data_IF_726977041436
#
_entry.id   IF_726977041436
#
_cell.length_a   1.000
_cell.length_b   1.000
_cell.length_c   1.000
_cell.angle_alpha   90.00
_cell.angle_beta   90.00
_cell.angle_gamma   90.00
#
_symmetry.space_group_name_H-M   'P 1'
#
loop_
_entity.id
_entity.type
_entity.pdbx_description
1 polymer ?
#
# COMPACT_ATOMS: atom_id res chain seq x y z
N UNK A 1 -60.66 -16.06 42.56
CA UNK A 1 -59.57 -15.95 42.13
C UNK A 1 -58.98 -16.63 42.96
N UNK A 2 -57.86 -17.22 43.13
CA UNK A 2 -56.95 -17.28 44.16
C UNK A 2 -55.30 -16.67 43.66
N UNK A 3 -54.75 -16.41 44.96
CA UNK A 3 -53.23 -15.61 44.63
C UNK A 3 -52.59 -16.76 43.74
N UNK A 4 -52.31 -17.48 43.14
CA UNK A 4 -51.55 -17.96 41.90
C UNK A 4 -51.90 -17.56 40.84
N UNK A 5 -53.41 -17.38 40.18
CA UNK A 5 -53.62 -16.91 39.14
C UNK A 5 -52.94 -15.55 38.93
N UNK A 6 -52.28 -14.91 39.53
CA UNK A 6 -51.95 -13.64 39.52
C UNK A 6 -50.26 -13.65 39.09
N UNK A 7 -49.83 -14.97 40.01
CA UNK A 7 -48.41 -15.35 39.41
C UNK A 7 -48.17 -15.46 38.06
N UNK A 8 -49.00 -16.67 38.04
CA UNK A 8 -49.32 -17.42 36.38
C UNK A 8 -48.97 -16.09 35.22
N UNK A 9 -50.11 -14.94 35.34
CA UNK A 9 -50.20 -14.20 34.35
C UNK A 9 -49.00 -13.22 34.44
N UNK A 10 -48.43 -12.92 35.60
CA UNK A 10 -46.95 -11.68 35.89
C UNK A 10 -45.72 -12.85 34.62
N UNK A 11 -45.81 -13.99 34.79
CA UNK A 11 -44.52 -15.04 34.61
C UNK A 11 -44.30 -14.96 32.65
N UNK A 12 -45.95 -15.47 32.68
CA UNK A 12 -46.52 -15.09 30.92
C UNK A 12 -45.85 -14.12 30.22
N UNK A 13 -45.87 -12.60 31.04
CA UNK A 13 -45.89 -11.23 30.47
C UNK A 13 -44.33 -11.03 30.27
N UNK A 14 -43.76 -11.55 31.33
CA UNK A 14 -41.93 -11.48 31.45
C UNK A 14 -41.25 -12.53 30.10
N UNK A 15 -42.16 -13.38 29.86
CA UNK A 15 -41.32 -14.58 28.88
C UNK A 15 -41.76 -14.04 27.27
N UNK A 16 -42.61 -12.95 27.16
CA UNK A 16 -42.90 -12.85 26.04
C UNK A 16 -42.06 -11.19 25.65
N UNK A 17 -41.62 -10.50 26.71
CA UNK A 17 -40.90 -9.28 26.89
C UNK A 17 -39.28 -9.28 27.02
N UNK A 18 -38.83 -10.92 26.46
CA UNK A 18 -37.12 -11.22 26.48
C UNK A 18 -37.17 -11.41 25.00
N UNK A 19 -37.90 -11.65 23.69
CA UNK A 19 -37.78 -11.72 22.13
C UNK A 19 -37.55 -10.68 21.82
N UNK A 20 -37.76 -9.27 22.04
CA UNK A 20 -37.57 -8.15 21.18
C UNK A 20 -36.35 -7.37 22.17
N UNK A 21 -35.21 -7.86 22.14
CA UNK A 21 -33.83 -7.27 21.92
C UNK A 21 -33.71 -6.28 21.09
N UNK A 22 -33.28 -4.92 21.05
CA UNK A 22 -33.49 -4.12 19.93
C UNK A 22 -31.97 -5.01 18.76
N UNK A 23 -32.53 -5.73 17.54
CA UNK A 23 -31.65 -5.92 16.31
C UNK A 23 -31.14 -4.67 16.04
N UNK A 24 -30.34 -4.05 16.48
CA UNK A 24 -29.50 -3.46 15.99
C UNK A 24 -29.30 -3.80 13.99
N UNK A 25 -29.41 -3.33 13.13
CA UNK A 25 -28.90 -3.60 12.20
C UNK A 25 -28.42 -3.94 12.38
N UNK A 26 -27.85 -5.43 11.78
CA UNK A 26 -26.34 -6.11 11.28
C UNK A 26 -26.30 -5.14 9.55
N UNK A 27 -25.19 -4.08 9.55
CA UNK A 27 -24.39 -3.82 8.34
C UNK A 27 -24.54 -5.32 7.63
N UNK A 28 -25.37 -5.43 6.98
CA UNK A 28 -24.89 -6.52 5.87
C UNK A 28 -23.86 -5.87 5.31
N UNK A 29 -22.38 -6.51 5.63
CA UNK A 29 -21.42 -6.03 5.02
C UNK A 29 -21.80 -6.92 3.87
N UNK A 30 -21.57 -6.54 2.57
CA UNK A 30 -21.92 -6.88 1.19
C UNK A 30 -20.92 -7.28 1.19
N UNK A 31 -21.22 -8.60 0.87
CA UNK A 31 -20.30 -9.80 0.30
C UNK A 31 -19.64 -9.39 -0.85
N UNK A 32 -18.09 -9.61 -1.21
CA UNK A 32 -17.31 -9.06 -1.70
C UNK A 32 -18.28 -9.72 -3.75
N UNK A 33 -18.09 -9.06 -4.30
CA UNK A 33 -18.74 -8.92 -5.73
C UNK A 33 -17.59 -9.48 -6.47
N UNK A 34 -17.75 -10.64 -7.78
CA UNK A 34 -16.79 -10.94 -8.58
C UNK A 34 -17.14 -10.08 -9.87
N UNK A 35 -16.30 -10.34 -10.09
CA UNK A 35 -16.40 -9.76 -12.00
C UNK A 35 -16.10 -8.07 -11.94
N UNK A 36 -15.99 -7.58 -13.13
CA UNK A 36 -15.84 -5.71 -13.45
C UNK A 36 -14.54 -5.52 -13.92
N UNK A 37 -14.11 -4.53 -13.83
CA UNK A 37 -12.85 -3.66 -14.23
C UNK A 37 -12.70 -2.26 -13.51
N UNK A 38 -11.61 -2.41 -12.26
CA UNK A 38 -11.74 -1.39 -11.58
C UNK A 38 -10.93 0.34 -12.66
N UNK A 39 -11.28 1.28 -12.84
CA UNK A 39 -10.87 2.28 -13.75
C UNK A 39 -10.76 3.00 -12.50
N UNK A 40 -9.36 3.60 -12.57
CA UNK A 40 -9.13 4.86 -11.50
C UNK A 40 -7.45 5.91 -12.26
N UNK A 41 -7.90 6.82 -11.87
CA UNK A 41 -7.03 8.19 -12.21
C UNK A 41 -5.25 7.93 -11.60
N UNK A 42 -4.25 7.95 -12.23
CA UNK A 42 -3.24 8.25 -11.55
C UNK A 42 -2.59 9.79 -12.06
N UNK A 43 -2.13 10.44 -11.37
CA UNK A 43 -1.24 11.47 -11.71
C UNK A 43 -0.34 11.81 -12.25
N UNK A 44 0.59 10.68 -12.60
CA UNK A 44 1.99 10.79 -13.09
C UNK A 44 1.92 9.48 -13.74
N UNK A 45 2.86 9.58 -14.68
CA UNK A 45 2.98 7.91 -15.07
C UNK A 45 4.62 7.48 -14.57
N UNK A 46 4.85 6.22 -14.39
CA UNK A 46 6.15 5.62 -13.67
C UNK A 46 7.80 6.08 -14.92
N UNK A 47 8.44 6.50 -14.16
CA UNK A 47 10.16 6.67 -14.46
C UNK A 47 10.39 5.62 -15.12
N UNK A 48 10.01 4.43 -14.54
CA UNK A 48 10.21 3.35 -14.81
C UNK A 48 9.73 2.03 -14.53
N UNK A 49 9.52 0.64 -14.30
CA UNK A 49 8.58 -0.25 -13.63
C UNK A 49 9.39 -0.84 -11.98
N UNK A 50 10.60 -0.45 -11.91
CA UNK A 50 11.19 -1.40 -11.03
C UNK A 50 10.99 -0.69 -9.33
N UNK A 51 9.84 -1.28 -8.71
CA UNK A 51 9.58 -0.84 -7.00
C UNK A 51 11.17 -0.84 -6.23
N UNK A 52 12.32 -1.45 -6.61
CA UNK A 52 13.78 -1.30 -5.62
C UNK A 52 14.15 0.10 -6.03
N UNK A 53 14.21 0.63 -7.14
CA UNK A 53 14.65 2.25 -7.72
C UNK A 53 13.91 3.42 -7.26
N UNK A 54 12.76 2.93 -8.08
CA UNK A 54 11.43 4.04 -7.77
C UNK A 54 10.83 4.18 -6.47
N UNK A 55 10.29 5.86 -6.38
CA UNK A 55 9.40 6.57 -5.36
C UNK A 55 8.77 6.67 -5.68
N UNK A 56 8.19 6.76 -6.78
CA UNK A 56 6.57 7.53 -7.32
C UNK A 56 5.60 7.03 -7.34
N UNK A 57 4.57 7.66 -6.75
CA UNK A 57 2.89 6.83 -6.82
C UNK A 57 2.16 6.61 -7.63
N UNK A 58 3.07 7.27 -9.16
CA UNK A 58 2.53 7.13 -10.72
C UNK A 58 3.23 5.60 -11.28
N UNK A 59 4.30 5.09 -10.45
CA UNK A 59 4.44 4.19 -10.46
C UNK A 59 3.96 2.64 -9.82
N UNK A 60 3.58 3.44 -8.14
CA UNK A 60 3.63 2.32 -6.91
C UNK A 60 1.96 2.02 -7.52
N UNK A 61 1.24 2.72 -7.83
CA UNK A 61 -0.24 2.50 -8.04
C UNK A 61 -0.58 1.81 -9.40
N UNK A 62 0.05 1.65 -9.97
CA UNK A 62 -0.43 0.60 -11.27
C UNK A 62 0.28 -0.65 -11.54
N UNK A 63 1.53 -0.96 -10.61
CA UNK A 63 2.41 -1.75 -10.86
C UNK A 63 2.37 -2.58 -10.18
N UNK A 64 1.91 -2.12 -8.67
CA UNK A 64 1.97 -2.75 -6.85
C UNK A 64 0.96 -4.08 -7.29
N UNK A 65 -0.09 -3.94 -7.64
CA UNK A 65 -0.55 -5.03 -7.94
C UNK A 65 -0.83 -6.76 -9.01
N UNK A 66 0.46 -6.34 -9.70
CA UNK A 66 1.49 -7.39 -10.63
C UNK A 66 2.29 -8.14 -9.54
N UNK A 67 2.78 -7.69 -7.99
CA UNK A 67 3.63 -8.33 -7.08
C UNK A 67 3.13 -8.53 -5.66
N UNK A 68 3.64 -9.05 -5.00
CA UNK A 68 3.89 -9.25 -3.82
C UNK A 68 5.17 -9.23 -3.23
N UNK A 69 4.63 -8.77 -1.87
CA UNK A 69 5.75 -8.39 -0.66
C UNK A 69 5.89 -9.73 0.27
N UNK A 70 7.27 -9.45 0.81
CA UNK A 70 7.46 -10.71 1.99
C UNK A 70 6.40 -10.24 3.64
N UNK A 71 6.27 -9.23 4.06
CA UNK A 71 5.24 -9.20 4.49
C UNK A 71 4.16 -7.55 4.26
N UNK A 72 3.26 -7.16 4.58
CA UNK A 72 2.68 -6.44 4.21
C UNK A 72 1.92 -5.08 5.70
N UNK A 73 1.48 -4.28 5.19
CA UNK A 73 0.39 -3.54 6.04
C UNK A 73 -0.75 -4.41 6.09
N UNK A 74 -1.77 -4.10 6.88
CA UNK A 74 -3.09 -4.80 6.98
C UNK A 74 -3.55 -4.00 6.34
N UNK A 75 -4.19 -3.99 4.88
CA UNK A 75 -4.98 -2.97 4.83
C UNK A 75 -6.68 -2.66 5.16
N UNK A 76 -7.18 -3.42 6.26
CA UNK A 76 -7.99 -3.12 7.12
C UNK A 76 -7.29 -2.64 8.29
N UNK A 77 -6.58 -2.22 8.50
CA UNK A 77 -5.65 -1.21 9.53
C UNK A 77 -5.53 0.01 9.54
N UNK A 78 -6.75 0.84 9.93
CA UNK A 78 -6.61 2.44 9.77
C UNK A 78 -5.27 2.75 10.47
N UNK A 79 -4.36 2.29 11.34
CA UNK A 79 -3.50 2.98 11.87
C UNK A 79 -1.87 3.02 11.23
N UNK A 80 -2.14 1.89 10.25
CA UNK A 80 -1.31 1.28 9.08
C UNK A 80 0.11 0.79 10.07
N UNK A 81 -0.03 0.15 11.26
CA UNK A 81 1.30 -0.42 12.39
C UNK A 81 1.10 -1.66 12.26
N UNK A 82 0.00 -2.41 11.76
CA UNK A 82 -0.35 -3.83 11.97
C UNK A 82 0.42 -4.49 10.38
N UNK A 83 1.18 -5.13 10.61
CA UNK A 83 2.12 -6.13 9.91
C UNK A 83 1.71 -7.36 9.63
N UNK A 84 0.92 -7.73 8.70
CA UNK A 84 0.95 -8.79 8.32
C UNK A 84 1.74 -9.96 7.48
N UNK A 85 1.27 -11.46 7.15
CA UNK A 85 1.96 -11.83 6.27
C UNK A 85 2.05 -12.10 5.08
N UNK A 86 2.45 -11.51 3.61
CA UNK A 86 1.83 -11.55 2.24
C UNK A 86 2.85 -12.56 2.02
N UNK A 87 3.88 -12.61 1.35
CA UNK A 87 4.15 -14.37 0.71
C UNK A 87 5.20 -14.75 2.42
N UNK A 88 5.17 -14.50 3.41
CA UNK A 88 5.41 -15.26 4.44
C UNK A 88 4.18 -15.40 4.80
N UNK A 89 4.35 -16.92 5.27
CA UNK A 89 3.23 -17.42 5.49
C UNK A 89 3.03 -17.53 7.31
N UNK A 90 4.41 -17.39 7.88
CA UNK A 90 4.38 -16.92 9.54
C UNK A 90 6.13 -16.65 9.68
N UNK A 91 6.58 -16.16 10.84
CA UNK A 91 7.81 -16.10 11.17
C UNK A 91 7.99 -16.02 12.61
N UNK A 92 9.14 -16.06 12.96
CA UNK A 92 10.07 -16.31 14.49
C UNK A 92 10.92 -14.95 14.24
N UNK A 93 10.89 -14.39 15.59
CA UNK A 93 11.64 -13.79 15.90
C UNK A 93 12.59 -14.15 17.23
N UNK A 94 14.12 -14.46 17.05
CA UNK A 94 15.21 -14.49 18.17
C UNK A 94 14.80 -14.16 19.48
N UNK A 95 15.22 -14.23 20.76
CA UNK A 95 15.64 -13.75 21.50
C UNK A 95 15.47 -12.67 21.58
N UNK A 96 17.37 -12.46 21.13
CA UNK A 96 17.79 -11.11 21.23
C UNK A 96 17.45 -10.53 20.21
N UNK A 97 16.67 -10.41 19.55
CA UNK A 97 15.81 -9.53 18.15
C UNK A 97 16.81 -9.39 16.91
N UNK A 98 17.79 -10.22 16.77
CA UNK A 98 18.64 -10.38 15.68
C UNK A 98 18.46 -11.49 14.94
N UNK A 99 17.75 -12.29 14.71
CA UNK A 99 17.37 -13.27 13.24
C UNK A 99 16.41 -13.36 13.25
N UNK A 100 15.61 -13.13 12.29
CA UNK A 100 14.13 -13.09 11.75
C UNK A 100 13.62 -14.25 10.50
N UNK A 101 13.47 -15.32 10.70
CA UNK A 101 13.11 -16.77 10.36
C UNK A 101 11.56 -16.70 10.04
N UNK A 102 11.28 -16.77 8.42
CA UNK A 102 10.10 -16.33 8.09
C UNK A 102 9.98 -17.79 7.18
N UNK A 103 9.15 -18.56 6.81
CA UNK A 103 8.45 -19.46 6.68
C UNK A 103 7.61 -19.09 5.68
N UNK A 104 7.67 -19.08 3.97
CA UNK A 104 7.13 -18.89 2.60
C UNK A 104 6.01 -19.59 2.07
N UNK A 105 5.16 -19.15 1.80
CA UNK A 105 3.91 -19.88 1.42
C UNK A 105 4.33 -20.71 0.19
N UNK A 106 3.73 -21.66 0.25
CA UNK A 106 4.04 -23.00 -1.00
C UNK A 106 2.96 -22.85 -2.23
N UNK A 107 3.34 -23.47 -3.02
CA UNK A 107 3.17 -23.24 -4.04
C UNK A 107 2.71 -22.13 -5.24
N UNK A 108 2.99 -20.77 -4.66
CA UNK A 108 3.74 -19.67 -4.99
C UNK A 108 3.86 -19.48 -6.41
N UNK A 109 3.15 -19.22 -7.47
CA UNK A 109 3.41 -19.01 -8.93
C UNK A 109 4.15 -17.50 -9.79
N UNK A 110 4.79 -17.64 -10.37
CA UNK A 110 5.33 -16.01 -10.85
C UNK A 110 4.28 -16.23 -11.82
N UNK A 111 4.03 -14.76 -12.64
CA UNK A 111 2.88 -15.03 -13.84
C UNK A 111 3.49 -15.76 -15.33
N UNK A 112 4.60 -16.41 -15.38
CA UNK A 112 4.92 -17.84 -16.47
C UNK A 112 4.70 -18.81 -15.85
N UNK A 113 3.73 -19.03 -14.54
CA UNK A 113 3.65 -20.44 -13.91
C UNK A 113 4.78 -20.85 -13.50
N UNK A 114 6.23 -20.19 -13.64
CA UNK A 114 7.14 -21.03 -12.26
C UNK A 114 6.81 -20.86 -11.05
N UNK A 115 7.31 -21.69 -10.21
CA UNK A 115 7.08 -21.67 -8.68
C UNK A 115 8.61 -20.82 -7.91
N UNK A 116 7.86 -19.90 -7.06
CA UNK A 116 8.63 -19.08 -6.06
C UNK A 116 9.04 -19.80 -5.05
N UNK A 117 10.37 -19.24 -4.65
CA UNK A 117 11.01 -20.08 -4.07
C UNK A 117 11.56 -19.00 -2.96
N UNK A 118 12.51 -19.16 -1.74
CA UNK A 118 13.06 -18.65 -0.90
C UNK A 118 14.39 -18.09 -1.85
N UNK A 119 15.01 -18.67 -2.98
CA UNK A 119 15.99 -17.91 -3.90
C UNK A 119 15.85 -16.13 -4.31
N UNK A 120 14.50 -16.20 -5.01
CA UNK A 120 14.00 -15.56 -5.13
C UNK A 120 13.49 -14.30 -3.91
N UNK A 121 13.22 -14.00 -3.29
CA UNK A 121 13.14 -13.45 -1.87
C UNK A 121 14.40 -12.86 -1.57
N UNK A 122 15.50 -14.19 -1.45
CA UNK A 122 17.21 -13.74 -1.40
C UNK A 122 17.57 -12.67 -2.67
N UNK A 123 17.59 -12.85 -3.56
CA UNK A 123 17.63 -12.48 -4.58
C UNK A 123 17.16 -10.88 -4.76
N UNK A 124 16.30 -10.68 -4.40
CA UNK A 124 15.02 -9.35 -4.22
C UNK A 124 16.37 -8.87 -3.25
N UNK A 125 15.84 -9.29 -2.00
CA UNK A 125 16.58 -8.58 -0.32
C UNK A 125 17.72 -7.95 -0.75
N UNK A 126 19.01 -9.32 -1.50
CA UNK A 126 20.16 -9.16 -1.91
C UNK A 126 20.48 -7.82 -2.69
N UNK A 127 19.71 -7.27 -3.96
CA UNK A 127 19.48 -6.15 -4.75
C UNK A 127 18.87 -5.06 -3.94
N UNK A 128 18.17 -5.07 -2.94
CA UNK A 128 17.82 -4.39 -2.06
C UNK A 128 18.71 -3.23 -0.83
N UNK A 129 19.26 -4.70 -0.74
CA UNK A 129 20.54 -4.04 0.49
C UNK A 129 22.11 -3.72 -0.56
N UNK A 130 22.26 -4.87 -1.09
CA UNK A 130 23.76 -4.77 -1.84
C UNK A 130 23.43 -4.82 -3.33
N UNK A 131 23.04 -3.39 -3.83
CA UNK A 131 23.07 -3.84 -5.11
C UNK A 131 24.03 -3.34 -6.13
N UNK A 132 24.50 -3.87 -7.43
CA UNK A 132 25.57 -3.76 -8.06
C UNK A 132 26.03 -2.25 -8.42
N UNK A 133 26.37 -1.74 -9.00
CA UNK A 133 27.19 -0.32 -8.83
C UNK A 133 26.14 0.42 -9.95
N UNK A 134 25.51 -0.37 -10.70
CA UNK A 134 24.99 0.28 -12.02
C UNK A 134 23.22 0.49 -11.33
N UNK A 135 23.25 0.13 -10.28
CA UNK A 135 22.00 -0.59 -9.90
C UNK A 135 21.14 0.25 -8.64
N UNK A 136 20.12 1.28 -9.13
CA UNK A 136 19.63 2.42 -7.89
C UNK A 136 18.97 1.43 -6.68
N UNK A 137 18.92 1.06 -5.65
CA UNK A 137 18.15 1.08 -4.89
C UNK A 137 17.64 2.55 -3.47
N UNK A 138 16.67 2.88 -3.56
CA UNK A 138 16.00 4.05 -2.86
C UNK A 138 15.93 3.52 -1.29
N UNK A 139 16.15 2.40 -1.51
CA UNK A 139 16.11 1.45 0.41
C UNK A 139 17.23 1.44 0.72
N UNK A 140 18.11 1.16 -0.07
CA UNK A 140 19.51 0.61 0.61
C UNK A 140 19.95 1.37 2.26
N UNK A 141 19.71 2.39 2.25
CA UNK A 141 19.87 2.90 3.59
C UNK A 141 18.76 2.51 4.82
N UNK A 142 17.83 2.18 4.45
CA UNK A 142 16.74 1.24 5.31
C UNK A 142 17.56 -0.30 6.02
N UNK A 143 18.14 -0.86 5.14
CA UNK A 143 18.95 -2.32 5.82
C UNK A 143 20.35 -2.10 5.75
N UNK A 144 20.74 -1.09 6.22
CA UNK A 144 22.14 -0.96 6.78
C UNK A 144 23.18 -1.90 7.90
N UNK A 145 22.12 -2.44 8.79
CA UNK A 145 21.74 -2.83 10.07
C UNK A 145 21.86 -4.94 9.62
N UNK A 146 21.43 -4.86 8.17
CA UNK A 146 21.47 -6.52 8.14
C UNK A 146 22.56 -6.59 7.45
N UNK A 147 22.94 -8.02 8.21
CA UNK A 147 23.99 -8.74 8.26
C UNK A 147 24.57 -9.86 7.28
N UNK A 148 23.63 -10.62 7.08
CA UNK A 148 22.98 -11.75 5.96
C UNK A 148 21.65 -11.95 5.79
N UNK A 149 21.40 -12.61 4.46
CA UNK A 149 20.00 -12.93 4.47
C UNK A 149 20.65 -13.86 3.63
N UNK A 150 19.81 -15.33 4.22
CA UNK A 150 19.94 -16.65 3.94
C UNK A 150 18.95 -17.48 3.42
N UNK A 151 18.67 -18.12 2.53
CA UNK A 151 17.97 -19.49 2.58
C UNK A 151 18.16 -20.76 2.14
N UNK A 152 18.25 -20.91 3.44
CA UNK A 152 18.57 -22.35 4.00
C UNK A 152 17.76 -23.33 3.76
N UNK A 153 16.96 -23.55 2.79
CA UNK A 153 15.79 -24.08 2.68
C UNK A 153 14.74 -23.48 1.40
N UNK A 154 13.88 -24.44 0.17
CA UNK A 154 13.25 -23.07 -0.76
C UNK A 154 12.10 -22.91 -0.38
N UNK A 155 11.55 -23.19 0.91
CA UNK A 155 10.51 -22.14 1.95
C UNK A 155 11.23 -21.57 3.20
N UNK A 156 12.45 -21.34 3.58
CA UNK A 156 12.67 -20.85 4.64
C UNK A 156 13.73 -19.64 4.10
N UNK A 157 13.52 -18.25 4.52
CA UNK A 157 14.30 -17.30 4.57
C UNK A 157 14.52 -16.67 5.96
N UNK A 158 15.96 -16.44 6.32
CA UNK A 158 16.24 -15.84 7.65
C UNK A 158 17.10 -14.49 7.53
N UNK A 159 16.61 -13.39 8.17
CA UNK A 159 17.73 -12.27 8.13
C UNK A 159 18.47 -12.16 9.41
N UNK A 160 19.91 -11.97 9.35
CA UNK A 160 20.45 -11.61 10.66
C UNK A 160 20.69 -9.77 10.26
N UNK A 161 20.67 -9.56 11.46
CA UNK A 161 21.03 -8.11 12.09
C UNK A 161 22.42 -8.03 12.84
N UNK A 162 23.01 -6.80 12.86
CA UNK A 162 23.97 -6.71 13.10
C UNK A 162 23.97 -6.53 14.94
N UNK A 163 22.73 -5.72 15.21
CA UNK A 163 21.96 -5.16 16.27
C UNK A 163 20.47 -5.23 16.23
N UNK A 164 20.00 -5.30 17.52
CA UNK A 164 18.18 -5.15 17.56
C UNK A 164 17.85 -4.15 16.27
N UNK A 165 16.61 -4.31 15.99
CA UNK A 165 16.27 -3.13 14.99
C UNK A 165 14.68 -3.21 15.02
N UNK A 166 14.53 -2.12 15.80
CA UNK A 166 12.58 -2.12 16.03
C UNK A 166 11.78 -1.91 14.75
N UNK A 167 12.48 -0.77 13.97
CA UNK A 167 12.25 -0.48 12.08
C UNK A 167 12.22 -1.49 11.24
N UNK A 168 13.05 -2.65 11.22
CA UNK A 168 13.19 -3.76 10.61
C UNK A 168 11.82 -4.22 10.10
N UNK A 169 11.10 -5.03 10.87
CA UNK A 169 9.78 -5.97 10.11
C UNK A 169 8.69 -4.32 9.42
N UNK A 170 8.46 -3.33 9.63
CA UNK A 170 7.79 -2.24 9.34
C UNK A 170 9.35 -2.04 7.40
N UNK A 171 10.35 -1.81 7.75
CA UNK A 171 10.91 -2.17 6.67
C UNK A 171 10.53 -3.07 5.26
N UNK A 172 10.28 -4.69 6.23
CA UNK A 172 9.97 -5.90 5.32
C UNK A 172 8.85 -5.25 4.81
N UNK A 173 7.51 -4.99 5.61
CA UNK A 173 6.09 -4.72 5.47
C UNK A 173 6.08 -3.52 4.21
N UNK A 174 7.20 -2.83 3.54
CA UNK A 174 7.36 -1.72 2.54
C UNK A 174 6.64 -2.19 1.73
N UNK A 175 6.00 -1.38 0.88
CA UNK A 175 4.68 -1.65 -0.48
C UNK A 175 6.00 -1.37 -1.50
N UNK A 176 7.38 -1.04 -1.81
CA UNK A 176 8.05 -1.44 -2.47
C UNK A 176 8.91 -2.25 -2.64
N UNK A 177 9.13 -3.10 -1.71
CA UNK A 177 10.02 -4.62 -1.56
C UNK A 177 9.73 -5.85 -2.08
N UNK A 178 8.99 -5.28 -3.60
CA UNK A 178 8.27 -6.80 -4.21
C UNK A 178 9.25 -8.06 -4.47
N UNK A 179 8.81 -9.30 -4.56
CA UNK A 179 10.20 -10.21 -4.82
C UNK A 179 9.74 -10.75 -6.53
N UNK A 180 10.89 -10.06 -6.88
CA UNK A 180 11.46 -10.04 -8.37
C UNK A 180 11.86 -11.77 -8.47
N UNK A 181 11.66 -12.36 -9.45
CA UNK A 181 12.57 -13.58 -10.26
C UNK A 181 14.06 -13.65 -9.83
N UNK A 182 14.63 -14.72 -9.19
CA UNK A 182 15.77 -14.73 -9.23
C UNK A 182 16.15 -14.66 -10.62
N UNK A 183 15.87 -15.85 -11.75
CA UNK A 183 16.86 -16.31 -12.90
C UNK A 183 16.90 -14.79 -13.77
N UNK A 184 15.63 -13.68 -13.76
CA UNK A 184 16.08 -12.32 -14.39
C UNK A 184 17.24 -11.68 -14.02
N UNK A 185 17.15 -11.48 -12.47
CA UNK A 185 17.82 -10.80 -12.05
C UNK A 185 19.26 -11.27 -12.13
N UNK A 186 19.41 -12.52 -12.25
CA UNK A 186 20.55 -13.09 -12.30
C UNK A 186 21.45 -12.77 -14.00
N UNK A 187 20.28 -12.65 -15.01
CA UNK A 187 20.60 -12.42 -16.39
C UNK A 187 20.60 -10.96 -16.89
N UNK A 188 19.88 -9.97 -16.38
CA UNK A 188 19.87 -9.00 -16.23
C UNK A 188 18.87 -7.52 -15.14
N UNK A 189 19.95 -7.02 -14.38
CA UNK A 189 19.39 -6.55 -13.16
C UNK A 189 18.64 -4.99 -13.40
N UNK A 190 18.55 -4.66 -15.01
CA UNK A 190 17.69 -3.62 -15.42
C UNK A 190 16.32 -4.30 -15.78
N UNK A 191 16.18 -5.37 -16.15
CA UNK A 191 15.36 -5.87 -16.56
C UNK A 191 13.58 -5.97 -16.02
N UNK A 192 13.52 -5.43 -15.35
CA UNK A 192 12.69 -4.27 -14.08
C UNK A 192 12.25 -2.91 -15.07
N UNK A 193 12.93 -2.34 -15.11
CA UNK A 193 12.59 -1.02 -15.68
C UNK A 193 11.81 -0.77 -16.39
N UNK A 194 11.50 -2.14 -17.93
CA UNK A 194 10.41 -2.13 -18.86
C UNK A 194 9.85 -3.24 -18.55
N UNK A 195 9.96 -4.28 -17.94
CA UNK A 195 9.38 -5.14 -17.87
C UNK A 195 8.18 -5.74 -16.56
N UNK A 196 7.55 -6.40 -16.57
CA UNK A 196 6.80 -7.11 -15.13
C UNK A 196 6.34 -8.56 -15.78
N UNK A 197 7.37 -8.92 -14.52
CA UNK A 197 6.61 -10.33 -13.97
C UNK A 197 6.64 -10.60 -12.21
N UNK A 198 5.86 -10.53 -11.64
CA UNK A 198 5.52 -10.73 -10.55
C UNK A 198 4.93 -12.14 -9.91
N UNK A 199 4.05 -12.39 -9.20
CA UNK A 199 3.24 -13.54 -8.12
C UNK A 199 1.76 -12.73 -7.99
N UNK A 200 1.73 -11.50 -7.66
CA UNK A 200 0.94 -10.73 -7.38
C UNK A 200 -0.65 -10.91 -8.40
N UNK A 201 -1.81 -10.60 -7.57
CA UNK A 201 -3.10 -10.91 -8.08
C UNK A 201 -3.69 -10.83 -9.71
N UNK A 202 -2.91 -9.16 -10.50
CA UNK A 202 -3.00 -9.26 -11.42
C UNK A 202 -1.92 -9.92 -12.05
N UNK A 203 -2.25 -9.89 -13.58
CA UNK A 203 -0.77 -10.02 -14.55
C UNK A 203 -1.10 -9.27 -15.51
N UNK A 204 0.10 -8.69 -15.96
CA UNK A 204 0.26 -7.02 -16.68
C UNK A 204 -0.04 -7.79 -18.14
N UNK A 205 -0.55 -6.74 -18.88
CA UNK A 205 -1.62 -6.38 -19.83
C UNK A 205 -0.66 -5.84 -20.94
N UNK A 206 -0.62 -4.46 -20.72
CA UNK A 206 -0.32 -3.28 -21.31
C UNK A 206 0.13 -2.11 -20.71
N UNK A 207 1.20 -1.16 -21.23
CA UNK A 207 0.95 -0.06 -20.93
C UNK A 207 1.71 1.20 -22.48
N UNK A 208 0.32 1.69 -22.32
CA UNK A 208 0.21 2.60 -23.44
C UNK A 208 0.99 4.30 -22.99
N UNK A 209 2.07 4.91 -23.11
CA UNK A 209 2.50 5.54 -22.62
C UNK A 209 1.25 6.93 -23.07
N UNK A 210 1.56 7.83 -22.39
CA UNK A 210 0.37 9.00 -22.24
C UNK A 210 -1.32 8.92 -21.89
N UNK A 211 -1.42 7.11 -22.10
CA UNK A 211 -2.92 6.61 -22.03
C UNK A 211 -2.92 6.00 -20.47
N UNK A 212 -2.62 4.65 -20.70
CA UNK A 212 -2.94 3.97 -19.41
C UNK A 212 -2.28 2.62 -19.00
N UNK A 213 -2.46 2.35 -18.02
CA UNK A 213 -1.69 0.83 -17.56
C UNK A 213 -3.12 -0.31 -17.37
N UNK A 214 -2.99 -1.65 -17.54
CA UNK A 214 -3.76 -2.37 -17.69
C UNK A 214 -3.46 -3.85 -16.77
N UNK A 215 -3.98 -4.25 -16.21
CA UNK A 215 -3.78 -5.44 -15.40
C UNK A 215 -5.21 -6.33 -15.31
N UNK A 216 -4.78 -7.54 -15.81
CA UNK A 216 -6.13 -8.22 -16.06
C UNK A 216 -6.19 -10.08 -14.98
N UNK A 217 -6.78 -10.01 -14.36
CA UNK A 217 -7.09 -11.22 -12.81
C UNK A 217 -6.00 -12.36 -13.58
N UNK A 218 -5.38 -12.31 -12.12
CA UNK A 218 -4.16 -14.19 -12.13
C UNK A 218 -5.24 -15.12 -11.98
N UNK A 219 -5.89 -15.70 -12.85
CA UNK A 219 -6.07 -17.43 -12.38
C UNK A 219 -5.70 -18.10 -11.57
N UNK A 220 -4.19 -18.04 -11.57
CA UNK A 220 -3.36 -18.84 -10.64
C UNK A 220 -3.39 -18.18 -9.30
N UNK A 221 -3.64 -17.28 -8.72
CA UNK A 221 -3.06 -16.48 -7.46
C UNK A 221 -3.16 -17.42 -6.64
N UNK A 222 -2.28 -17.35 -5.30
CA UNK A 222 -2.10 -18.09 -4.12
C UNK A 222 -3.26 -18.21 -3.33
N UNK A 223 -4.01 -16.69 -3.43
CA UNK A 223 -4.54 -16.54 -2.11
C UNK A 223 -6.44 -16.59 -3.03
N UNK A 224 -6.79 -17.65 -2.49
CA UNK A 224 -8.04 -18.32 -3.21
C UNK A 224 -8.93 -17.46 -2.94
N UNK A 225 -10.06 -17.77 -4.01
CA UNK A 225 -11.01 -16.35 -3.76
C UNK A 225 -10.69 -15.02 -5.02
N UNK A 226 -9.66 -14.65 -4.60
CA UNK A 226 -9.23 -13.31 -5.06
C UNK A 226 -8.07 -13.59 -6.74
N UNK A 227 -8.11 -12.37 -7.14
CA UNK A 227 -8.87 -11.11 -6.95
C UNK A 227 -10.37 -11.08 -7.28
N UNK A 228 -11.14 -10.51 -6.92
CA UNK A 228 -12.68 -9.82 -6.89
C UNK A 228 -12.99 -9.85 -8.49
N UNK A 229 -11.83 -8.85 -8.80
CA UNK A 229 -12.38 -7.99 -9.56
C UNK A 229 -11.43 -9.24 -10.95
N UNK A 230 -12.32 -8.85 -12.40
CA UNK A 230 -11.65 -9.61 -13.53
C UNK A 230 -10.17 -8.43 -14.15
N UNK A 231 -10.00 -7.34 -13.46
CA UNK A 231 -9.16 -6.49 -14.18
C UNK A 231 -9.23 -4.80 -14.04
N UNK A 232 -8.31 -4.09 -13.95
CA UNK A 232 -7.96 -2.76 -13.51
C UNK A 232 -7.57 -1.96 -14.51
N UNK A 233 -7.88 -0.47 -14.93
CA UNK A 233 -7.50 0.14 -15.88
C UNK A 233 -7.04 1.43 -14.62
N UNK A 234 -5.76 1.54 -15.06
CA UNK A 234 -5.15 2.79 -14.97
C UNK A 234 -4.83 3.68 -15.42
N UNK A 235 -5.40 5.19 -15.78
CA UNK A 235 -5.79 5.88 -16.23
C UNK A 235 -4.63 7.19 -16.46
N UNK A 236 -3.95 7.78 -17.09
CA UNK A 236 -2.94 8.59 -16.93
C UNK A 236 -3.63 10.10 -17.23
N UNK A 237 -3.89 10.89 -16.02
CA UNK A 237 -4.47 12.18 -16.44
C UNK A 237 -3.77 13.37 -15.46
N UNK A 238 -3.01 13.83 -16.18
CA UNK A 238 -1.84 14.75 -15.31
C UNK A 238 -2.59 16.14 -14.94
N UNK A 239 -3.59 16.78 -15.48
CA UNK A 239 -4.45 17.50 -15.49
C UNK A 239 -5.02 17.51 -14.28
N UNK A 240 -5.65 18.31 -13.32
CA UNK A 240 -6.12 18.14 -11.98
C UNK A 240 -7.73 18.58 -12.43
N UNK A 241 -8.38 19.18 -12.82
CA UNK A 241 -9.14 19.84 -13.40
C UNK A 241 -10.30 18.62 -14.42
N UNK A 242 -8.94 18.14 -15.28
CA UNK A 242 -9.37 16.52 -16.22
C UNK A 242 -9.72 15.37 -15.12
N UNK A 243 -8.84 15.17 -14.12
CA UNK A 243 -9.28 13.99 -12.97
C UNK A 243 -10.42 14.16 -12.28
N UNK A 244 -11.23 15.29 -12.14
CA UNK A 244 -12.03 15.89 -11.29
C UNK A 244 -13.20 15.92 -12.28
N UNK A 245 -12.97 15.94 -13.72
CA UNK A 245 -14.23 16.02 -14.85
C UNK A 245 -14.17 14.17 -15.15
N UNK A 246 -13.50 13.61 -14.98
CA UNK A 246 -12.96 12.07 -15.56
C UNK A 246 -14.28 11.26 -14.38
N UNK A 247 -13.96 11.77 -12.81
CA UNK A 247 -14.72 11.57 -11.51
C UNK A 247 -15.98 11.40 -11.86
N UNK A 248 -16.61 13.24 -11.97
CA UNK A 248 -17.65 13.09 -12.40
C UNK A 248 -18.25 12.38 -13.61
N UNK A 249 -17.54 12.73 -14.35
CA UNK A 249 -18.10 11.62 -15.76
C UNK A 249 -17.97 10.29 -15.86
N UNK A 250 -17.95 9.79 -14.48
CA UNK A 250 -17.95 8.52 -14.26
C UNK A 250 -17.06 7.40 -15.40
N UNK A 251 -16.21 8.27 -15.83
CA UNK A 251 -15.19 7.45 -16.86
C UNK A 251 -13.74 6.84 -15.69
N UNK A 252 -13.56 7.13 -14.52
CA UNK A 252 -13.18 6.78 -13.66
C UNK A 252 -13.62 6.49 -12.14
N UNK A 253 -13.48 5.30 -11.39
CA UNK A 253 -14.32 5.42 -10.48
C UNK A 253 -13.52 5.96 -9.06
N UNK A 254 -12.27 6.31 -8.98
CA UNK A 254 -11.47 6.81 -8.06
C UNK A 254 -9.74 7.23 -8.46
N UNK A 255 -9.61 8.14 -7.60
CA UNK A 255 -8.08 8.52 -7.21
C UNK A 255 -8.00 8.49 -6.11
N UNK A 256 -6.70 7.74 -6.06
CA UNK A 256 -5.94 7.66 -4.55
C UNK A 256 -5.03 8.29 -3.73
N UNK A 257 -4.67 9.65 -4.79
CA UNK A 257 -3.77 10.50 -3.77
C UNK A 257 -4.44 11.80 -3.28
N UNK A 258 -6.17 11.72 -3.33
CA UNK A 258 -6.87 12.85 -2.90
C UNK A 258 -7.13 13.92 -3.87
N UNK A 259 -8.40 14.80 -3.60
CA UNK A 259 -8.50 16.07 -4.68
C UNK A 259 -8.32 17.42 -3.51
N UNK A 260 -8.49 18.78 -3.70
CA UNK A 260 -8.30 19.61 -2.58
C UNK A 260 -9.52 20.11 -2.29
N UNK A 261 -9.99 20.67 -0.80
CA UNK A 261 -11.45 20.83 -0.57
C UNK A 261 -12.28 21.64 -1.46
N UNK A 262 -11.79 22.54 -2.27
CA UNK A 262 -12.81 22.75 -3.46
C UNK A 262 -13.16 21.78 -4.09
N UNK A 263 -12.27 21.13 -5.02
CA UNK A 263 -12.34 20.15 -5.59
C UNK A 263 -13.64 18.99 -5.23
N UNK A 264 -13.29 18.50 -4.10
CA UNK A 264 -14.19 17.12 -3.45
C UNK A 264 -15.18 17.96 -3.36
N UNK A 265 -15.87 18.96 -2.76
CA UNK A 265 -16.77 19.95 -2.76
C UNK A 265 -17.50 20.06 -3.50
N UNK A 266 -16.45 20.15 -4.93
CA UNK A 266 -17.40 20.49 -6.51
C UNK A 266 -18.19 19.02 -6.51
N UNK A 267 -16.96 17.74 -6.32
CA UNK A 267 -17.36 16.53 -6.62
C UNK A 267 -19.09 16.34 -6.32
N UNK A 268 -19.09 16.23 -4.61
CA UNK A 268 -19.91 16.08 -3.57
C UNK A 268 -21.13 16.79 -4.35
N UNK A 269 -21.24 18.05 -4.77
CA UNK A 269 -22.52 18.76 -4.70
C UNK A 269 -22.81 17.84 -6.09
N UNK A 270 -22.14 17.63 -7.20
CA UNK A 270 -22.81 17.64 -8.59
C UNK A 270 -23.00 15.84 -8.34
N UNK A 271 -22.89 14.68 -7.65
CA UNK A 271 -22.70 13.45 -7.65
C UNK A 271 -23.28 12.72 -6.44
N UNK A 272 -23.77 13.75 -5.38
CA UNK A 272 -24.47 13.37 -4.07
C UNK A 272 -24.02 12.22 -4.01
N UNK A 273 -24.92 11.27 -3.49
CA UNK A 273 -24.85 9.94 -3.12
C UNK A 273 -24.20 8.74 -3.84
N UNK A 274 -23.92 9.17 -5.45
CA UNK A 274 -23.43 8.04 -5.95
C UNK A 274 -21.73 8.09 -5.59
N UNK A 275 -21.14 9.22 -4.85
CA UNK A 275 -19.58 9.54 -4.66
C UNK A 275 -19.86 9.09 -2.96
N UNK A 276 -18.71 8.20 -2.65
CA UNK A 276 -18.37 8.21 -1.55
C UNK A 276 -16.59 8.91 -1.57
N UNK A 277 -16.62 9.87 -0.07
CA UNK A 277 -15.11 10.39 0.07
C UNK A 277 -15.00 9.82 1.53
N UNK A 278 -13.55 9.46 1.38
CA UNK A 278 -12.65 8.77 2.45
C UNK A 278 -11.77 9.96 2.96
N UNK A 279 -11.78 10.37 4.30
CA UNK A 279 -10.89 11.19 4.90
C UNK A 279 -9.89 10.51 5.92
N UNK A 280 -9.04 10.56 5.69
CA UNK A 280 -7.76 9.47 6.80
C UNK A 280 -6.65 11.13 7.21
N UNK A 281 -5.94 11.01 8.64
CA UNK A 281 -4.95 10.90 8.24
C UNK A 281 -3.92 10.53 7.08
N UNK A 282 -2.70 11.23 7.22
CA UNK A 282 -2.23 10.96 5.83
C UNK A 282 -0.65 11.06 6.46
N UNK A 283 -0.13 10.75 7.16
CA UNK A 283 1.79 10.03 6.93
C UNK A 283 2.61 11.06 5.71
N UNK A 284 2.43 11.89 5.44
CA UNK A 284 3.18 13.09 4.27
C UNK A 284 3.74 14.05 5.36
N UNK A 285 4.72 14.35 4.68
CA UNK A 285 5.61 15.21 5.08
C UNK A 285 6.04 15.82 3.96
N UNK A 286 5.62 17.27 3.95
CA UNK A 286 6.11 18.71 3.09
C UNK A 286 7.65 19.25 3.68
N UNK A 287 8.45 19.52 3.08
CA UNK A 287 9.47 20.07 3.74
C UNK A 287 10.09 20.32 2.44
N UNK A 288 10.50 21.65 3.21
CA UNK A 288 11.43 22.62 2.17
C UNK A 288 13.09 21.94 2.86
N UNK A 289 13.89 21.55 2.02
CA UNK A 289 15.23 20.92 1.99
C UNK A 289 15.93 21.77 1.34
N UNK A 290 17.16 22.45 2.43
CA UNK A 290 18.19 23.90 1.56
C UNK A 290 19.26 22.74 1.50
N UNK A 291 20.06 22.80 0.00
CA UNK A 291 21.38 22.19 -0.34
C UNK A 291 22.75 23.11 0.66
N UNK A 292 23.10 22.54 1.51
CA UNK A 292 23.79 22.99 2.47
C UNK A 292 25.23 22.61 1.84
N UNK A 293 25.66 22.02 0.56
CA UNK A 293 26.69 22.52 -0.60
C UNK A 293 26.64 23.51 -1.31
N UNK A 294 26.01 24.68 -0.81
CA UNK A 294 25.95 25.50 -2.39
C UNK A 294 25.78 26.91 -1.53
N UNK A 295 26.63 27.88 -1.59
CA UNK A 295 26.65 29.21 -0.75
C UNK A 295 24.94 29.62 -0.92
N UNK A 296 23.97 30.59 -0.03
CA UNK A 296 24.75 30.79 0.96
C UNK A 296 24.17 29.51 2.10
N UNK A 297 24.07 28.29 1.84
CA UNK A 297 23.12 27.51 2.43
C UNK A 297 24.18 26.78 3.53
N UNK A 298 25.51 26.52 2.91
CA UNK A 298 26.51 25.96 3.85
C UNK A 298 26.96 26.81 5.07
N UNK A 299 26.14 28.06 5.45
CA UNK A 299 26.14 29.30 6.56
C UNK A 299 24.60 27.96 7.57
N UNK A 300 25.57 27.72 8.52
CA UNK A 300 23.83 27.25 9.71
C UNK A 300 23.06 28.75 10.06
N UNK A 301 23.65 29.88 10.32
CA UNK A 301 23.10 30.75 10.60
C UNK A 301 22.13 31.28 9.56
N UNK A 302 22.23 31.26 8.15
CA UNK A 302 21.52 31.56 7.04
C UNK A 302 19.77 30.24 7.15
N UNK A 303 20.72 28.69 7.09
CA UNK A 303 19.55 27.61 7.60
C UNK A 303 18.70 28.29 8.64
N UNK A 304 18.96 28.65 9.55
CA UNK A 304 18.71 29.38 11.16
C UNK A 304 17.82 30.56 10.71
N UNK A 305 18.10 31.22 10.21
CA UNK A 305 17.28 32.56 9.75
C UNK A 305 16.25 32.39 9.14
N UNK A 306 16.51 31.48 8.01
CA UNK A 306 14.90 30.86 6.89
C UNK A 306 14.02 30.07 7.65
N UNK A 307 14.64 29.30 8.54
CA UNK A 307 13.55 28.17 9.28
C UNK A 307 12.72 29.25 10.43
N UNK A 308 13.32 30.69 11.00
CA UNK A 308 12.29 31.58 11.76
C UNK A 308 11.64 32.32 10.88
N UNK A 309 12.09 32.15 10.26
CA UNK A 309 11.42 33.46 8.82
C UNK A 309 9.97 32.87 8.90
N UNK A 310 9.96 31.31 9.00
CA UNK A 310 8.62 30.33 8.14
C UNK A 310 7.62 30.29 9.53
N UNK A 311 6.78 31.22 9.47
CA UNK A 311 5.28 31.27 9.95
C UNK A 311 4.86 30.11 9.69
N UNK A 312 4.89 28.97 10.11
CA UNK A 312 4.30 27.65 9.87
C UNK A 312 2.59 27.86 10.56
N UNK A 313 2.27 28.52 11.38
CA UNK A 313 1.25 28.22 12.08
C UNK A 313 0.24 29.27 11.27
N UNK A 314 0.37 30.36 10.48
CA UNK A 314 -0.38 31.01 9.91
C UNK A 314 -0.53 30.25 8.49
N UNK A 315 0.24 29.58 8.01
CA UNK A 315 1.08 29.13 6.55
C UNK A 315 -0.12 27.73 6.79
N UNK A 316 -0.14 27.04 7.95
CA UNK A 316 -1.02 25.73 7.95
C UNK A 316 -2.69 25.92 8.29
N UNK A 317 -2.88 27.06 8.21
CA UNK A 317 -4.25 27.63 8.58
C UNK A 317 -4.35 28.13 7.08
N UNK A 318 -3.69 28.53 6.33
CA UNK A 318 -4.02 29.25 4.82
C UNK A 318 -3.92 27.90 4.03
N UNK A 319 -2.97 27.27 4.42
CA UNK A 319 -2.78 26.05 3.42
C UNK A 319 -3.78 24.91 3.53
N UNK A 320 -4.85 24.72 4.49
CA UNK A 320 -5.70 24.12 4.91
C UNK A 320 -6.79 23.91 4.00
N UNK A 321 -7.05 25.09 3.55
CA UNK A 321 -8.34 25.43 2.27
C UNK A 321 -8.39 25.08 0.53
N UNK A 322 -6.74 25.29 0.77
CA UNK A 322 -5.75 25.03 -0.74
C UNK A 322 -5.78 23.48 -1.15
N UNK A 323 -5.50 22.95 -0.17
CA UNK A 323 -4.23 21.81 -0.02
C UNK A 323 -4.84 20.79 0.84
N UNK A 324 -4.49 19.77 0.52
CA UNK A 324 -4.87 18.41 1.89
C UNK A 324 -4.25 18.30 3.02
N UNK A 325 -3.51 19.66 3.47
CA UNK A 325 -3.27 19.80 4.85
C UNK A 325 -4.28 20.21 5.68
N UNK A 326 -4.30 19.70 7.35
CA UNK A 326 -4.97 20.03 8.08
C UNK A 326 -4.18 20.36 9.17
N UNK A 327 -4.61 21.21 10.00
CA UNK A 327 -4.05 21.51 11.81
C UNK A 327 -4.43 20.47 12.23
N UNK A 328 -3.44 19.95 12.80
CA UNK A 328 -2.88 18.96 13.98
C UNK A 328 -3.60 20.05 15.40
N UNK A 329 -4.49 20.34 15.75
CA UNK A 329 -4.87 20.74 16.73
C UNK A 329 -4.24 19.97 18.52
#
# INVERSE_FOLDING_TARGET
MTRLARLLMLLICFALIAALGPSAPASAQDKPRYGGELVFVVAAEPPSYDAHREETFGMLHPAAPHYNTLLRVDPFDKTGTKFIGDLAESWTVSADKRTYTFKLRQGVKFHDGSVMTSKDVKASYDRIINPPPTVVSSRQAQYKNVEAVEAPAPDTIVFRLKYPEASFTAGLASPWNWIYKADILAKDQHWYEKNVMGTGPFKFVEYVHGSHWLGKKNPDYWDKGKPYLDGYRAIFIPDAAAQVSAIRGERAMIQFRGFSPQQRDSLVAALGNKLTVQESPWNCSIQVALNQQKKPFEDRRVRRALTLALDRWSGSKALSRIAVVKEVA
#
